data_IF_931118011292
#
_entry.id   IF_931118011292
#
_cell.length_a   1.000
_cell.length_b   1.000
_cell.length_c   1.000
_cell.angle_alpha   90.00
_cell.angle_beta   90.00
_cell.angle_gamma   90.00
#
_symmetry.space_group_name_H-M   'P 1'
#
loop_
_entity.id
_entity.type
_entity.pdbx_description
1 polymer ?
#
# COMPACT_ATOMS: atom_id res chain seq x y z
N UNK A 1 -5.28 -76.21 -13.10
CA UNK A 1 -6.52 -74.68 -12.68
C UNK A 1 -5.23 -73.47 -12.45
N UNK A 2 -5.06 -72.39 -13.20
CA UNK A 2 -4.02 -71.36 -13.24
C UNK A 2 -4.69 -70.23 -12.67
N UNK A 3 -4.16 -69.27 -11.66
CA UNK A 3 -5.23 -68.18 -11.40
C UNK A 3 -4.00 -67.68 -11.84
N UNK A 4 -4.59 -66.42 -13.12
CA UNK A 4 -4.03 -65.21 -13.67
C UNK A 4 -4.36 -63.90 -12.37
N UNK A 5 -2.98 -63.65 -12.09
CA UNK A 5 -3.01 -62.00 -11.26
C UNK A 5 -2.80 -60.88 -12.16
N UNK A 6 -3.66 -60.31 -11.88
CA UNK A 6 -4.31 -58.99 -12.45
C UNK A 6 -3.71 -58.22 -12.02
N UNK A 7 -2.29 -57.33 -12.69
CA UNK A 7 -1.75 -56.69 -11.28
C UNK A 7 -2.30 -55.45 -12.49
N UNK A 8 -2.68 -54.31 -10.86
CA UNK A 8 -3.09 -52.51 -11.57
C UNK A 8 -1.99 -51.92 -11.02
N UNK A 9 -1.44 -51.37 -12.57
CA UNK A 9 -0.14 -50.66 -12.12
C UNK A 9 -1.02 -49.29 -11.60
N UNK A 10 -0.84 -48.60 -10.54
CA UNK A 10 -1.59 -47.28 -9.79
C UNK A 10 -0.63 -45.90 -10.36
N UNK A 11 -0.89 -45.49 -11.84
CA UNK A 11 -0.32 -43.82 -11.66
C UNK A 11 0.21 -43.26 -10.94
N UNK A 12 1.23 -43.19 -10.23
CA UNK A 12 1.42 -42.24 -9.43
C UNK A 12 1.38 -40.58 -9.71
N UNK A 13 0.70 -39.50 -9.84
CA UNK A 13 0.66 -38.73 -10.73
C UNK A 13 2.16 -37.70 -9.40
N UNK A 14 2.97 -37.52 -9.95
CA UNK A 14 4.20 -36.81 -9.32
C UNK A 14 3.60 -35.45 -9.36
N UNK A 15 2.77 -34.82 -8.17
CA UNK A 15 2.47 -33.16 -8.20
C UNK A 15 4.31 -32.37 -7.93
N UNK A 16 4.82 -31.94 -8.87
CA UNK A 16 5.44 -30.71 -8.83
C UNK A 16 5.34 -29.80 -8.11
N UNK A 17 6.07 -29.26 -7.27
CA UNK A 17 5.79 -28.29 -6.58
C UNK A 17 6.18 -27.15 -6.97
N UNK A 18 4.78 -26.16 -6.86
CA UNK A 18 4.55 -24.74 -7.74
C UNK A 18 5.89 -23.98 -6.99
N UNK A 19 6.69 -23.68 -7.87
CA UNK A 19 8.03 -23.05 -8.18
C UNK A 19 7.28 -21.83 -7.75
N UNK A 20 7.46 -21.10 -6.30
CA UNK A 20 7.72 -20.07 -5.67
C UNK A 20 7.72 -19.15 -6.27
N UNK A 21 7.29 -18.43 -7.39
CA UNK A 21 7.85 -17.34 -7.80
C UNK A 21 8.73 -16.04 -7.29
N UNK A 22 9.84 -16.11 -7.34
CA UNK A 22 10.59 -14.76 -6.19
C UNK A 22 10.20 -13.29 -7.03
N UNK A 23 9.36 -12.65 -5.28
CA UNK A 23 8.19 -11.73 -5.98
C UNK A 23 9.51 -10.47 -6.35
N UNK A 24 8.84 -9.42 -7.29
CA UNK A 24 9.88 -8.43 -7.58
C UNK A 24 10.07 -7.93 -6.33
N UNK A 25 11.07 -7.30 -5.61
CA UNK A 25 11.67 -6.48 -5.48
C UNK A 25 12.36 -5.13 -5.65
N UNK A 26 11.89 -3.91 -5.77
CA UNK A 26 12.16 -2.65 -5.74
C UNK A 26 13.04 -1.93 -5.11
N UNK A 27 13.72 -1.71 -4.35
CA UNK A 27 14.44 -0.70 -3.27
C UNK A 27 14.63 0.66 -4.02
N UNK A 28 13.91 1.61 -2.93
CA UNK A 28 14.03 2.63 -2.79
C UNK A 28 14.84 3.58 -2.74
N UNK A 29 14.99 4.96 -3.19
CA UNK A 29 16.18 5.94 -2.73
C UNK A 29 15.84 5.92 -1.39
N UNK A 30 17.06 6.29 -0.70
CA UNK A 30 17.22 7.19 0.39
C UNK A 30 16.22 8.20 0.75
N UNK A 31 15.39 8.00 1.80
CA UNK A 31 14.86 9.60 1.90
C UNK A 31 15.02 10.56 2.00
N UNK A 32 14.98 11.90 1.38
CA UNK A 32 15.58 13.14 1.57
C UNK A 32 15.29 14.14 2.77
N UNK A 33 16.37 13.60 3.53
CA UNK A 33 16.00 14.39 4.99
C UNK A 33 16.11 15.70 4.88
N UNK A 34 16.95 16.24 4.40
CA UNK A 34 17.41 17.47 4.38
C UNK A 34 16.43 18.47 3.49
N UNK A 35 15.23 18.12 2.83
CA UNK A 35 14.59 18.65 1.80
C UNK A 35 13.84 19.88 2.48
N UNK A 36 13.66 20.57 2.16
CA UNK A 36 13.66 22.38 2.60
C UNK A 36 12.18 22.55 2.59
N UNK A 37 11.61 22.92 3.41
CA UNK A 37 9.83 23.39 3.99
C UNK A 37 9.82 23.24 5.39
N UNK A 38 8.33 24.23 5.23
CA UNK A 38 7.94 24.46 6.85
C UNK A 38 6.94 24.05 6.73
N UNK A 39 6.91 23.39 7.57
CA UNK A 39 5.88 22.19 8.48
C UNK A 39 4.73 23.51 8.39
N UNK A 40 4.63 24.86 8.73
CA UNK A 40 3.42 25.85 9.01
C UNK A 40 2.81 26.18 7.44
N UNK A 41 3.89 26.07 6.62
CA UNK A 41 3.45 26.82 5.22
C UNK A 41 2.81 25.28 4.38
N UNK A 42 3.13 23.92 4.67
CA UNK A 42 2.82 22.45 3.85
C UNK A 42 1.58 22.69 4.73
N UNK A 43 1.11 23.38 5.97
CA UNK A 43 -0.26 23.25 6.39
C UNK A 43 -1.29 24.18 5.93
N UNK A 44 -0.45 25.39 5.76
CA UNK A 44 -1.19 26.34 5.40
C UNK A 44 -1.86 25.95 3.98
N UNK A 45 -0.98 25.45 2.72
CA UNK A 45 -1.13 25.05 1.34
C UNK A 45 -1.84 23.87 1.17
N UNK A 46 -2.07 22.95 2.38
CA UNK A 46 -2.72 21.65 2.53
C UNK A 46 -4.16 21.74 1.61
N UNK A 47 -4.48 21.31 0.57
CA UNK A 47 -5.85 21.32 -0.06
C UNK A 47 -6.49 19.71 -0.67
N UNK A 48 -7.45 19.59 -0.78
CA UNK A 48 -7.73 17.84 -1.72
C UNK A 48 -7.45 18.71 -3.13
N UNK A 49 -6.85 17.93 -4.02
CA UNK A 49 -6.49 18.34 -5.52
C UNK A 49 -7.14 17.08 -6.22
N UNK A 50 -8.20 17.25 -7.06
CA UNK A 50 -8.46 16.10 -8.11
C UNK A 50 -8.28 16.17 -9.33
N UNK A 51 -7.70 17.07 -9.92
CA UNK A 51 -6.83 17.34 -11.26
C UNK A 51 -5.36 16.76 -11.34
N UNK A 52 -5.02 15.92 -11.61
CA UNK A 52 -4.09 15.19 -11.97
C UNK A 52 -2.86 15.18 -13.84
N UNK A 53 -1.87 15.99 -13.76
CA UNK A 53 -1.21 15.85 -14.85
C UNK A 53 -0.85 14.75 -15.52
N UNK A 54 -0.98 14.03 -16.81
CA UNK A 54 -0.72 13.16 -17.62
C UNK A 54 1.14 12.68 -17.09
N UNK A 55 1.57 12.51 -15.91
CA UNK A 55 2.77 12.45 -15.87
C UNK A 55 3.14 11.83 -14.45
N UNK A 56 4.01 10.62 -14.34
CA UNK A 56 3.91 9.50 -13.39
C UNK A 56 5.35 10.73 -11.88
N UNK A 57 5.31 10.33 -10.85
CA UNK A 57 5.94 10.82 -9.50
C UNK A 57 7.72 10.40 -10.14
N UNK A 58 8.45 10.94 -9.57
CA UNK A 58 9.67 10.81 -9.78
C UNK A 58 9.97 9.73 -8.61
N UNK A 59 11.15 8.23 -9.08
CA UNK A 59 11.41 8.08 -7.60
C UNK A 59 11.17 8.05 -6.60
N UNK A 60 12.39 9.72 -6.74
CA UNK A 60 12.73 10.58 -5.35
C UNK A 60 11.30 10.77 -4.72
N UNK A 61 10.12 11.43 -5.63
CA UNK A 61 8.63 11.85 -4.89
C UNK A 61 8.43 10.33 -3.99
N UNK A 62 8.18 9.57 -5.13
CA UNK A 62 7.57 8.39 -4.46
C UNK A 62 8.18 7.49 -3.29
N UNK A 63 9.79 7.64 -3.19
CA UNK A 63 10.77 7.60 -2.07
C UNK A 63 10.32 8.11 -1.05
N UNK A 64 10.41 9.44 -1.16
CA UNK A 64 9.64 10.49 0.18
C UNK A 64 8.42 10.39 0.61
N UNK A 65 7.85 10.38 -0.17
CA UNK A 65 6.04 10.13 0.12
C UNK A 65 5.77 8.77 0.84
N UNK A 66 6.17 7.75 0.53
CA UNK A 66 6.42 6.35 1.49
C UNK A 66 7.21 6.38 2.60
N UNK A 67 7.94 7.03 2.98
CA UNK A 67 9.32 7.04 3.84
C UNK A 67 7.93 8.21 5.11
N UNK A 68 7.32 8.96 4.06
CA UNK A 68 6.78 10.47 5.22
C UNK A 68 5.60 9.53 5.64
N UNK A 69 5.85 8.96 4.84
CA UNK A 69 3.68 8.30 5.49
C UNK A 69 3.92 7.36 6.79
N UNK A 70 4.98 6.35 6.82
CA UNK A 70 4.94 5.40 7.43
C UNK A 70 6.34 4.46 7.51
N UNK A 71 7.74 5.48 7.07
CA UNK A 71 8.80 5.09 6.89
C UNK A 71 9.62 4.47 7.96
N UNK A 72 10.47 3.70 8.21
CA UNK A 72 11.45 3.48 9.82
C UNK A 72 12.44 5.17 9.95
N UNK A 73 12.10 5.36 11.06
CA UNK A 73 12.82 6.50 11.67
C UNK A 73 13.76 6.96 12.60
N UNK A 74 13.74 6.18 13.54
CA UNK A 74 14.38 5.20 14.36
C UNK A 74 15.26 3.97 14.16
N UNK A 75 16.40 3.70 15.21
CA UNK A 75 16.85 2.37 15.31
C UNK A 75 16.47 1.42 15.39
N UNK A 76 15.56 1.75 16.53
CA UNK A 76 14.37 1.08 17.17
C UNK A 76 13.14 -0.27 16.51
N UNK A 77 13.05 0.49 15.15
CA UNK A 77 12.49 -0.35 14.17
C UNK A 77 10.72 0.96 14.28
N UNK A 78 10.98 1.78 15.08
CA UNK A 78 9.71 3.08 15.01
C UNK A 78 9.52 3.57 13.75
N UNK A 79 8.23 3.90 13.91
CA UNK A 79 7.60 4.48 12.23
C UNK A 79 7.62 6.51 12.61
N UNK A 80 7.57 6.90 11.23
CA UNK A 80 6.87 8.29 11.44
C UNK A 80 5.66 8.38 11.56
N UNK A 81 4.78 7.84 11.56
CA UNK A 81 3.31 7.25 12.05
C UNK A 81 3.12 6.42 13.16
N UNK A 82 2.78 6.98 14.50
CA UNK A 82 2.80 5.86 15.70
C UNK A 82 1.39 4.85 15.46
N UNK A 83 1.46 3.94 15.98
CA UNK A 83 0.11 3.09 15.97
C UNK A 83 -0.12 3.09 17.57
N UNK A 84 -1.37 2.23 17.73
CA UNK A 84 -1.77 1.89 18.88
C UNK A 84 -0.95 1.30 19.70
N UNK A 85 -0.36 1.34 20.82
CA UNK A 85 0.59 0.04 21.51
C UNK A 85 1.28 -0.12 20.61
N UNK A 86 2.21 0.51 19.80
CA UNK A 86 3.18 0.29 18.57
C UNK A 86 2.74 -0.99 18.01
N UNK A 87 1.82 -1.41 17.72
CA UNK A 87 1.49 -3.14 17.08
C UNK A 87 1.75 -2.90 15.55
N UNK A 88 1.94 -1.76 15.14
CA UNK A 88 2.07 -1.59 13.35
C UNK A 88 1.43 -2.14 12.98
N UNK A 89 0.33 -2.00 13.22
CA UNK A 89 -0.75 -2.79 11.82
C UNK A 89 -1.04 -2.18 10.77
N UNK A 90 -0.48 -0.92 10.58
CA UNK A 90 -0.88 -0.63 9.19
C UNK A 90 -0.08 -0.85 8.43
N UNK A 91 -0.41 -1.72 7.16
CA UNK A 91 0.65 -1.53 6.18
C UNK A 91 0.05 -0.63 4.86
N UNK A 92 0.85 -0.13 4.20
CA UNK A 92 1.11 0.92 2.86
C UNK A 92 1.02 -0.23 1.62
N UNK A 93 0.21 0.28 1.03
CA UNK A 93 0.36 -0.54 -0.66
C UNK A 93 0.22 0.43 -1.82
N UNK A 94 0.92 0.51 -2.59
CA UNK A 94 0.89 1.44 -4.00
C UNK A 94 0.53 0.27 -4.81
N UNK A 95 -0.48 1.47 -5.40
CA UNK A 95 -1.56 1.40 -6.58
C UNK A 95 -1.06 1.73 -7.36
N UNK A 96 -1.06 1.65 -9.00
CA UNK A 96 -0.76 2.10 -10.03
C UNK A 96 -1.64 1.37 -11.54
N UNK A 97 -1.78 2.33 -12.41
CA UNK A 97 -2.28 1.53 -13.57
C UNK A 97 -1.37 0.41 -14.12
N UNK A 98 0.13 0.14 -13.86
CA UNK A 98 1.07 -1.20 -13.70
C UNK A 98 0.69 -2.10 -13.31
N UNK A 99 0.12 -2.18 -11.77
CA UNK A 99 0.05 -3.07 -11.08
C UNK A 99 -0.06 -2.51 -9.32
N UNK A 100 0.38 -3.27 -8.38
CA UNK A 100 0.38 -3.14 -7.18
C UNK A 100 1.45 -3.76 -6.01
N UNK A 101 1.85 -2.73 -5.27
CA UNK A 101 3.46 -3.13 -4.22
C UNK A 101 3.14 -2.84 -3.00
N UNK A 102 3.30 -3.93 -2.04
CA UNK A 102 3.38 -3.71 -0.77
C UNK A 102 4.92 -2.81 -0.21
N UNK A 103 4.63 -1.94 0.56
CA UNK A 103 5.56 -0.95 0.85
C UNK A 103 6.11 -1.78 2.28
N UNK A 104 7.24 -2.20 2.21
CA UNK A 104 8.00 -2.55 3.01
C UNK A 104 8.59 -1.68 4.01
N UNK A 105 8.60 -1.04 4.93
CA UNK A 105 9.01 -0.40 5.65
C UNK A 105 10.74 -0.31 6.67
N UNK A 106 10.50 -1.67 6.66
CA UNK A 106 12.37 -2.12 7.30
C UNK A 106 12.88 -1.67 5.75
N UNK A 107 12.79 -2.37 5.28
CA UNK A 107 14.05 -1.68 3.63
C UNK A 107 13.86 -0.81 2.93
N UNK A 108 12.53 -0.40 3.07
CA UNK A 108 12.54 0.81 2.15
C UNK A 108 12.34 0.28 0.99
N UNK A 109 11.77 -0.36 0.94
CA UNK A 109 11.39 -1.22 -0.66
C UNK A 109 9.78 -1.43 -1.37
N UNK A 110 9.35 -1.82 -2.28
CA UNK A 110 8.98 -2.49 -2.87
C UNK A 110 8.40 -3.85 -3.34
N UNK A 111 7.82 -4.58 -2.47
CA UNK A 111 7.30 -5.46 -3.14
C UNK A 111 6.24 -5.70 -4.57
N UNK A 112 6.19 -6.32 -5.39
CA UNK A 112 5.70 -6.11 -6.58
C UNK A 112 4.63 -7.65 -6.21
N UNK A 113 3.27 -7.51 -5.96
CA UNK A 113 2.15 -7.98 -6.17
C UNK A 113 1.28 -8.61 -7.14
N UNK A 114 1.09 -7.60 -8.33
CA UNK A 114 0.48 -8.40 -9.01
C UNK A 114 0.84 -6.78 -10.28
N UNK A 115 0.49 -7.48 -11.62
CA UNK A 115 0.54 -6.81 -12.59
C UNK A 115 -0.51 -6.00 -13.27
N UNK A 116 -2.01 -6.42 -12.23
CA UNK A 116 -3.06 -5.87 -12.75
C UNK A 116 -3.13 -4.52 -12.58
N UNK A 117 -3.87 -3.69 -13.06
CA UNK A 117 -4.81 -2.67 -12.82
C UNK A 117 -5.61 -2.31 -11.88
N UNK A 118 -5.54 -2.10 -10.55
CA UNK A 118 -6.51 -2.08 -9.32
C UNK A 118 -6.70 -0.32 -9.26
N UNK A 119 -6.66 0.36 -9.93
CA UNK A 119 -6.98 1.77 -9.90
C UNK A 119 -8.86 1.98 -10.00
N UNK A 120 -9.01 0.79 -10.90
CA UNK A 120 -10.52 1.22 -10.94
C UNK A 120 -11.34 0.41 -9.43
N UNK A 121 -10.47 -0.36 -8.83
CA UNK A 121 -11.09 -0.83 -7.68
C UNK A 121 -10.78 0.63 -6.42
N UNK A 122 -9.85 0.91 -6.48
CA UNK A 122 -10.03 2.48 -5.83
C UNK A 122 -10.88 3.59 -6.00
N UNK A 123 -11.09 3.54 -7.48
CA UNK A 123 -11.98 4.87 -8.20
C UNK A 123 -13.53 4.06 -7.75
N UNK A 124 -13.78 3.11 -7.78
CA UNK A 124 -15.43 3.24 -7.76
C UNK A 124 -16.52 3.88 -9.00
N UNK A 125 -16.96 4.91 -8.66
CA UNK A 125 -17.52 5.99 -9.44
C UNK A 125 -16.82 7.51 -9.22
N UNK A 126 -15.82 7.35 -8.89
CA UNK A 126 -14.97 8.53 -8.88
C UNK A 126 -13.59 8.30 -9.94
N UNK A 127 -13.73 8.89 -11.31
CA UNK A 127 -13.26 8.81 -12.57
C UNK A 127 -12.20 9.35 -12.43
N UNK A 128 -11.73 10.73 -11.84
CA UNK A 128 -10.70 11.30 -11.60
C UNK A 128 -9.40 10.54 -11.06
N UNK A 129 -9.73 9.73 -10.07
CA UNK A 129 -8.98 8.04 -9.65
C UNK A 129 -7.85 7.86 -10.69
N UNK A 130 -8.85 7.74 -11.78
CA UNK A 130 -8.20 6.74 -12.82
C UNK A 130 -6.85 7.59 -13.36
N UNK A 131 -7.05 9.43 -13.31
CA UNK A 131 -5.95 9.57 -14.19
C UNK A 131 -5.27 10.38 -13.17
N UNK A 132 -4.86 9.81 -12.27
CA UNK A 132 -3.76 9.64 -11.24
C UNK A 132 -2.82 8.85 -11.49
N UNK A 133 -1.42 8.77 -11.27
CA UNK A 133 0.04 7.53 -11.81
C UNK A 133 -0.01 7.33 -10.78
N UNK A 134 -1.17 7.13 -8.95
CA UNK A 134 -1.29 5.93 -8.02
C UNK A 134 -2.30 6.75 -7.05
N UNK A 135 -1.98 5.34 -6.33
CA UNK A 135 -3.36 5.66 -4.98
C UNK A 135 -2.32 4.56 -3.84
N UNK A 136 -2.11 5.19 -2.82
CA UNK A 136 -1.76 4.81 -1.24
C UNK A 136 -3.06 4.27 -0.87
N UNK A 137 -3.18 2.68 -1.01
CA UNK A 137 -3.88 1.91 -0.10
C UNK A 137 -3.24 1.41 1.42
N UNK A 138 -3.78 2.43 2.42
CA UNK A 138 -3.73 2.00 3.54
C UNK A 138 -4.74 0.75 4.12
N UNK A 139 -4.22 -0.22 5.16
CA UNK A 139 -4.56 -1.38 4.98
C UNK A 139 -4.47 -1.89 6.81
N UNK A 140 -5.50 -1.45 7.44
CA UNK A 140 -5.20 -2.51 8.69
C UNK A 140 -5.39 -3.88 8.70
N UNK A 141 -4.19 -4.57 9.61
CA UNK A 141 -4.32 -5.71 10.52
C UNK A 141 -4.97 -5.90 11.76
N UNK A 142 -6.44 -5.91 11.42
CA UNK A 142 -7.15 -6.36 12.62
C UNK A 142 -6.76 -7.06 13.81
N UNK A 143 -6.22 -7.86 13.35
CA UNK A 143 -5.52 -9.56 13.53
C UNK A 143 -4.90 -8.64 15.12
N UNK A 144 -4.12 -7.69 14.81
CA UNK A 144 -3.03 -7.58 16.27
C UNK A 144 -3.68 -6.15 17.02
N UNK A 145 -5.10 -6.24 16.74
CA UNK A 145 -5.75 -5.13 17.49
C UNK A 145 -7.10 -6.06 18.24
N UNK A 146 -6.88 -6.33 19.37
CA UNK A 146 -7.84 -6.94 20.67
C UNK A 146 -8.71 -6.17 20.86
N UNK A 147 -9.92 -6.69 20.73
CA UNK A 147 -11.53 -6.03 21.48
C UNK A 147 -12.10 -5.77 20.25
N UNK A 148 -13.54 -5.00 20.47
CA UNK A 148 -14.48 -4.17 19.86
C UNK A 148 -13.92 -3.09 19.14
N UNK A 149 -13.05 -2.30 19.90
CA UNK A 149 -12.18 -1.09 19.22
C UNK A 149 -11.20 -0.97 18.28
N UNK A 150 -10.76 -2.43 17.43
CA UNK A 150 -9.98 -3.12 16.94
C UNK A 150 -9.88 -2.17 15.76
N UNK A 151 -10.95 -2.06 15.21
CA UNK A 151 -11.32 -1.35 13.91
C UNK A 151 -11.27 -0.09 14.10
N UNK A 152 -11.58 0.71 15.29
CA UNK A 152 -12.07 2.35 15.05
C UNK A 152 -10.03 2.71 15.91
N UNK A 153 -9.07 1.85 15.61
CA UNK A 153 -8.37 2.19 16.34
C UNK A 153 -7.43 1.91 14.93
N UNK A 154 -7.61 1.25 14.40
CA UNK A 154 -6.79 0.72 12.93
C UNK A 154 -7.03 2.16 12.24
N UNK A 155 -8.81 2.80 11.96
CA UNK A 155 -8.91 3.88 11.50
C UNK A 155 -8.44 5.51 12.02
N UNK A 156 -7.86 5.26 13.38
CA UNK A 156 -6.99 6.49 13.76
C UNK A 156 -5.89 6.28 13.19
N UNK A 157 -5.25 5.47 13.58
CA UNK A 157 -4.03 5.24 13.43
C UNK A 157 -3.77 5.28 11.44
N UNK A 158 -4.59 4.42 10.81
CA UNK A 158 -4.34 5.11 9.36
C UNK A 158 -4.42 6.78 8.86
N UNK A 159 -5.68 7.17 9.54
CA UNK A 159 -5.26 8.11 9.90
C UNK A 159 -4.43 9.42 10.04
N UNK A 160 -3.69 8.92 11.38
CA UNK A 160 -2.57 9.75 11.35
C UNK A 160 -1.16 9.37 10.40
N UNK A 161 -1.14 8.08 9.74
CA UNK A 161 0.03 8.07 8.46
C UNK A 161 -0.31 8.68 6.83
N UNK A 162 -2.06 8.56 6.87
CA UNK A 162 -2.63 9.35 5.76
C UNK A 162 -2.22 10.72 5.89
N UNK A 163 -2.15 11.46 7.20
CA UNK A 163 -1.98 13.17 7.32
C UNK A 163 -0.17 13.67 7.16
N UNK A 164 0.23 12.37 7.35
CA UNK A 164 1.81 12.70 7.38
C UNK A 164 2.16 12.99 5.45
N UNK A 165 1.27 11.74 4.69
CA UNK A 165 1.37 11.64 3.16
C UNK A 165 0.90 13.00 2.90
N UNK A 166 -0.27 13.76 2.89
CA UNK A 166 -1.03 15.00 2.76
C UNK A 166 0.06 15.98 3.29
N UNK A 167 0.84 15.94 4.20
CA UNK A 167 2.07 17.33 4.25
C UNK A 167 2.65 17.40 3.88
N UNK A 168 3.79 15.79 3.72
CA UNK A 168 4.35 15.88 2.21
C UNK A 168 3.79 16.27 0.93
N UNK A 169 2.74 15.82 0.44
CA UNK A 169 2.49 15.70 -0.79
C UNK A 169 2.55 17.64 -0.83
N UNK A 170 1.74 18.55 0.24
CA UNK A 170 2.14 19.68 0.36
C UNK A 170 3.05 20.35 0.11
N UNK A 171 4.31 20.01 1.17
CA UNK A 171 5.20 20.34 0.91
C UNK A 171 5.84 20.80 0.08
N UNK A 172 6.23 18.89 -0.46
CA UNK A 172 6.30 18.64 -2.66
C UNK A 172 6.02 19.07 -3.52
N UNK A 173 5.13 20.12 -3.17
CA UNK A 173 3.91 20.34 -4.60
C UNK A 173 3.01 19.26 -5.49
N UNK A 174 3.27 18.01 -4.72
CA UNK A 174 1.77 17.16 -5.56
C UNK A 174 0.52 17.61 -4.75
N UNK A 175 -0.25 17.21 -5.97
CA UNK A 175 -1.63 17.08 -5.80
C UNK A 175 -2.29 15.86 -5.38
N UNK A 176 -2.61 15.91 -4.04
CA UNK A 176 -3.49 14.59 -3.65
C UNK A 176 -4.86 15.05 -3.15
N UNK A 177 -5.18 13.68 -2.70
CA UNK A 177 -7.04 13.87 -1.95
C UNK A 177 -6.60 12.49 -0.87
N UNK A 178 -7.00 12.53 0.18
CA UNK A 178 -7.44 11.58 0.96
C UNK A 178 -9.18 10.73 1.04
N UNK A 179 -9.16 9.52 0.58
CA UNK A 179 -10.81 8.92 0.42
C UNK A 179 -10.83 7.68 1.36
N UNK A 180 -12.05 7.46 2.00
CA UNK A 180 -12.29 6.27 1.82
C UNK A 180 -13.10 5.30 1.51
N UNK A 181 -13.80 6.19 0.14
CA UNK A 181 -14.22 5.40 -0.97
C UNK A 181 -13.47 4.29 -1.72
N UNK A 182 -13.53 2.94 -1.70
CA UNK A 182 -12.93 2.02 -2.59
C UNK A 182 -13.89 0.52 -2.76
N UNK A 183 -13.44 0.08 -3.11
CA UNK A 183 -13.86 -1.10 -3.33
C UNK A 183 -13.33 -2.14 -2.06
N UNK A 184 -13.54 -2.59 -0.86
CA UNK A 184 -12.46 -3.10 -0.13
C UNK A 184 -12.51 -4.67 -0.32
N UNK A 185 -13.09 -5.42 -0.41
CA UNK A 185 -13.59 -6.55 -0.68
C UNK A 185 -12.54 -7.38 -2.05
N UNK A 186 -13.06 -6.36 -3.43
CA UNK A 186 -12.23 -6.43 -4.07
C UNK A 186 -10.30 -6.20 -4.36
N UNK A 187 -10.24 -4.92 -3.58
CA UNK A 187 -8.92 -4.83 -3.22
C UNK A 187 -8.40 -6.03 -2.30
N UNK A 188 -9.07 -6.81 -1.90
CA UNK A 188 -8.06 -7.47 -0.53
C UNK A 188 -8.27 -8.75 -1.39
N UNK A 189 -9.33 -9.13 -1.95
CA UNK A 189 -8.81 -10.32 -2.82
C UNK A 189 -7.57 -10.23 -3.60
N UNK A 190 -7.54 -8.86 -4.40
CA UNK A 190 -6.69 -8.67 -5.59
C UNK A 190 -5.20 -8.78 -5.35
N UNK A 191 -5.39 -7.82 -3.50
CA UNK A 191 -3.78 -7.58 -3.15
C UNK A 191 -3.41 -8.77 -2.24
N UNK A 192 -4.34 -10.29 -2.38
CA UNK A 192 -3.96 -11.58 -1.38
C UNK A 192 -4.29 -10.63 -0.20
N UNK A 193 -4.77 -10.31 0.48
CA UNK A 193 -4.24 -10.01 2.04
C UNK A 193 -4.58 -11.02 2.74
N UNK A 194 -4.30 -11.17 3.98
CA UNK A 194 -4.55 -11.97 5.39
C UNK A 194 -5.54 -11.99 5.94
N UNK A 195 -6.20 -13.07 6.60
CA UNK A 195 -7.31 -12.92 7.14
C UNK A 195 -7.04 -11.89 8.16
N UNK A 196 -8.16 -10.78 7.99
CA UNK A 196 -8.33 -10.15 9.25
C UNK A 196 -7.20 -8.58 8.92
N UNK A 197 -6.86 -8.59 7.68
CA UNK A 197 -6.32 -7.27 6.94
C UNK A 197 -7.78 -6.52 6.24
N UNK A 198 -7.61 -5.34 6.34
CA UNK A 198 -8.83 -4.83 5.61
C UNK A 198 -7.80 -3.09 5.02
N UNK A 199 -8.30 -2.97 4.28
CA UNK A 199 -8.54 -1.78 3.58
C UNK A 199 -8.99 -0.97 4.51
N UNK A 200 -8.72 0.25 4.55
CA UNK A 200 -9.43 1.48 5.43
C UNK A 200 -9.46 2.70 4.75
N UNK A 201 -8.50 2.94 4.31
CA UNK A 201 -8.47 4.49 3.80
C UNK A 201 -7.45 4.40 2.13
N UNK A 202 -7.79 5.20 1.39
CA UNK A 202 -6.42 5.29 0.47
C UNK A 202 -6.37 6.98 0.15
N UNK A 203 -5.13 7.64 -0.81
CA UNK A 203 -4.67 8.64 -0.62
C UNK A 203 -4.32 8.51 -2.34
N UNK A 204 -4.92 9.04 -3.09
CA UNK A 204 -4.83 9.38 -4.59
C UNK A 204 -3.86 10.51 -4.83
N UNK A 205 -2.95 10.06 -5.47
CA UNK A 205 -1.44 11.59 -5.52
C UNK A 205 -1.38 11.29 -6.90
N UNK A 206 -0.70 12.42 -7.21
CA UNK A 206 -0.16 12.47 -8.72
C UNK A 206 0.83 14.23 -9.12
N UNK A 207 1.33 14.51 -10.06
CA UNK A 207 1.60 15.78 -9.84
C UNK A 207 0.18 17.04 -10.28
N UNK A 208 0.25 18.15 -10.07
CA UNK A 208 -0.23 19.37 -10.39
C UNK A 208 -0.81 19.38 -11.62
N UNK A 209 -2.07 19.51 -12.09
CA UNK A 209 -2.63 20.27 -13.52
C UNK A 209 -2.09 21.51 -13.64
#
# INVERSE_FOLDING_TARGET
MQKTGIIVLGSVTAMLPALAQASETVRLAEPDLAMEGSLMTALKNRHSTREYAAKDLTGADLSNLLWATAGVNRPDGRRTAPTALNLQEIGVYVVTAKGAFSYRHEGHELVKLTDKNLMPLVAMQQDFVNTAPLALVYVGDLTKLPGERGAQMAAVDAGIAVQNALLYCSAAGLACVPRATMNVDGLAQALSLPKGAVPIMNVVVGMPK
#
